data_IF_607890027985
#
_entry.id   IF_607890027985
#
_cell.length_a   1.000
_cell.length_b   1.000
_cell.length_c   1.000
_cell.angle_alpha   90.00
_cell.angle_beta   90.00
_cell.angle_gamma   90.00
#
_symmetry.space_group_name_H-M   'P 1'
#
loop_
_entity.id
_entity.type
_entity.pdbx_description
1 polymer ?
#
# COMPACT_ATOMS: atom_id res chain seq x y z
N UNK A 1 22.54 14.53 -22.76
CA UNK A 1 21.32 14.07 -23.01
C UNK A 1 20.39 14.26 -21.77
N UNK A 2 19.65 14.50 -21.66
CA UNK A 2 18.61 14.39 -20.38
C UNK A 2 17.15 13.65 -20.79
N UNK A 3 17.35 12.47 -20.13
CA UNK A 3 16.39 11.50 -20.41
C UNK A 3 15.12 12.00 -19.44
N UNK A 4 13.92 12.03 -19.76
CA UNK A 4 13.06 12.29 -18.91
C UNK A 4 12.04 11.37 -18.86
N UNK A 5 11.86 11.01 -17.16
CA UNK A 5 11.37 10.25 -16.23
C UNK A 5 10.31 10.45 -15.41
N UNK A 6 8.97 10.16 -15.68
CA UNK A 6 7.84 10.36 -15.37
C UNK A 6 6.87 9.36 -14.51
N UNK A 7 6.45 9.93 -13.07
CA UNK A 7 6.38 8.94 -12.14
C UNK A 7 4.82 8.55 -12.56
N UNK A 8 4.50 6.63 -12.56
CA UNK A 8 3.52 6.14 -12.69
C UNK A 8 2.74 5.86 -11.44
N UNK A 9 3.39 4.71 -11.00
CA UNK A 9 2.16 4.27 -9.70
C UNK A 9 3.64 2.86 -9.09
N UNK A 10 3.29 2.27 -7.94
CA UNK A 10 3.58 1.25 -7.39
C UNK A 10 3.16 -0.10 -7.65
N UNK A 11 3.49 -0.71 -8.01
CA UNK A 11 2.93 -2.22 -8.72
C UNK A 11 3.04 -3.22 -7.64
N UNK A 12 2.29 -3.75 -7.36
CA UNK A 12 2.24 -5.23 -6.49
C UNK A 12 1.29 -6.44 -6.95
N UNK A 13 2.20 -7.39 -6.91
CA UNK A 13 1.91 -8.73 -7.56
C UNK A 13 0.67 -9.55 -6.60
N UNK A 14 -0.15 -9.66 -6.78
CA UNK A 14 -1.19 -10.47 -6.16
C UNK A 14 -1.28 -12.03 -6.31
N UNK A 15 -1.53 -12.76 -5.43
CA UNK A 15 -1.66 -13.89 -5.29
C UNK A 15 -3.63 -14.40 -5.92
N UNK A 16 -4.22 -13.19 -4.83
CA UNK A 16 -5.41 -13.06 -5.33
C UNK A 16 -5.80 -11.54 -5.73
N UNK A 17 -5.90 -11.03 -6.79
CA UNK A 17 -6.01 -9.89 -7.41
C UNK A 17 -6.96 -9.32 -6.56
N UNK A 18 -8.68 -10.37 -6.85
CA UNK A 18 -9.73 -9.87 -6.35
C UNK A 18 -9.74 -9.55 -4.76
N UNK A 19 -9.36 -9.88 -4.45
CA UNK A 19 -9.22 -9.93 -2.83
C UNK A 19 -8.50 -9.07 -2.17
N UNK A 20 -7.22 -8.95 -3.18
CA UNK A 20 -6.62 -7.63 -2.98
C UNK A 20 -6.68 -5.80 -3.19
N UNK A 21 -7.38 -6.23 -4.62
CA UNK A 21 -8.26 -4.84 -4.87
C UNK A 21 -9.60 -4.18 -3.97
N UNK A 22 -10.28 -5.29 -3.90
CA UNK A 22 -11.12 -5.18 -2.83
C UNK A 22 -10.52 -4.24 -1.44
N UNK A 23 -9.34 -5.04 -1.08
CA UNK A 23 -9.23 -4.53 0.62
C UNK A 23 -8.73 -3.35 0.46
N UNK A 24 -7.84 -2.72 -0.85
CA UNK A 24 -7.46 -1.34 -0.92
C UNK A 24 -8.68 -0.72 -0.82
N UNK A 25 -9.71 -0.91 -1.78
CA UNK A 25 -10.58 -0.04 -2.04
C UNK A 25 -11.56 -0.35 -0.43
N UNK A 26 -12.09 -0.99 0.33
CA UNK A 26 -12.53 -1.21 1.21
C UNK A 26 -11.84 -0.56 2.66
N UNK A 27 -10.71 -1.20 2.77
CA UNK A 27 -10.41 -1.03 3.79
C UNK A 27 -9.17 0.75 3.88
N UNK A 28 -8.72 0.78 2.94
CA UNK A 28 -7.59 2.23 2.75
C UNK A 28 -8.12 3.43 1.74
N UNK A 29 -9.52 3.12 1.22
CA UNK A 29 -10.40 3.98 0.69
C UNK A 29 -9.84 4.21 -0.63
N UNK A 30 -9.03 3.38 -1.14
CA UNK A 30 -8.78 3.69 -2.59
C UNK A 30 -9.83 3.71 -3.95
N UNK A 31 -9.73 4.53 -4.98
CA UNK A 31 -10.52 4.57 -5.88
C UNK A 31 -10.02 3.49 -7.39
N UNK A 32 -10.46 2.73 -8.00
CA UNK A 32 -10.05 2.03 -9.19
C UNK A 32 -10.57 3.00 -10.03
N UNK A 33 -9.40 3.64 -10.56
CA UNK A 33 -9.62 4.28 -11.93
C UNK A 33 -9.68 4.02 -13.30
N UNK A 34 -9.02 2.48 -13.72
CA UNK A 34 -8.92 1.82 -14.75
C UNK A 34 -8.89 -0.14 -14.21
N UNK A 35 -9.53 -0.67 -14.55
CA UNK A 35 -9.71 -2.20 -14.41
C UNK A 35 -9.33 -3.13 -15.91
N UNK A 36 -8.47 -4.12 -16.18
CA UNK A 36 -8.03 -4.61 -17.13
C UNK A 36 -8.59 -6.03 -16.45
N UNK A 37 -9.35 -6.83 -17.27
CA UNK A 37 -9.63 -8.04 -17.17
C UNK A 37 -10.40 -8.75 -18.05
N UNK A 38 -9.73 -8.88 -19.77
CA UNK A 38 -9.48 -9.52 -20.53
C UNK A 38 -8.37 -9.98 -20.97
N UNK A 39 -7.55 -9.78 -21.02
CA UNK A 39 -6.54 -10.34 -21.92
C UNK A 39 -5.75 -10.79 -20.38
N UNK A 40 -5.83 -9.80 -19.77
CA UNK A 40 -5.13 -9.95 -18.48
C UNK A 40 -5.36 -9.18 -17.36
N UNK A 41 -5.22 -9.28 -15.83
CA UNK A 41 -5.35 -8.74 -14.78
C UNK A 41 -4.99 -7.60 -14.68
N UNK A 42 -5.36 -6.37 -14.13
CA UNK A 42 -4.22 -5.45 -13.93
C UNK A 42 -5.54 -3.90 -13.23
N UNK A 43 -4.92 -3.52 -12.58
CA UNK A 43 -6.10 -2.33 -11.81
C UNK A 43 -5.13 -1.07 -11.62
N UNK A 44 -5.69 -0.57 -11.66
CA UNK A 44 -5.18 1.26 -10.88
C UNK A 44 -5.88 1.64 -10.12
N UNK A 45 -5.43 2.03 -9.00
CA UNK A 45 -6.05 2.58 -7.74
C UNK A 45 -5.75 3.99 -7.25
N UNK A 46 -5.96 4.87 -6.54
CA UNK A 46 -5.38 5.94 -6.88
C UNK A 46 -6.81 6.81 -5.76
N UNK A 47 -5.53 7.58 -4.60
CA UNK A 47 -6.43 8.20 -3.34
C UNK A 47 -6.53 10.02 -4.09
N UNK A 48 -7.64 10.40 -3.17
CA UNK A 48 -7.77 12.06 -3.75
C UNK A 48 -6.21 12.62 -3.33
N UNK A 49 -5.77 12.60 -2.51
CA UNK A 49 -4.01 13.00 -2.40
C UNK A 49 -3.01 12.45 -3.62
N UNK A 50 -3.00 11.54 -4.16
CA UNK A 50 -2.54 11.37 -5.47
C UNK A 50 -1.70 10.35 -5.08
N UNK A 51 -1.91 9.25 -4.61
CA UNK A 51 -1.24 8.11 -3.90
C UNK A 51 -1.86 6.99 -5.54
N UNK A 52 -0.90 6.56 -6.41
CA UNK A 52 -1.26 5.74 -7.28
C UNK A 52 -0.64 4.56 -6.90
N UNK A 53 -1.48 3.19 -7.07
CA UNK A 53 -1.03 1.94 -6.70
C UNK A 53 -1.30 1.24 -8.29
N UNK A 54 -0.49 0.04 -8.45
CA UNK A 54 -1.07 -0.51 -9.23
C UNK A 54 -1.34 -2.24 -9.03
N UNK A 55 -1.98 -2.97 -9.17
CA UNK A 55 -2.38 -4.38 -8.48
C UNK A 55 -2.62 -5.44 -10.02
N UNK A 56 -1.70 -6.13 -9.95
CA UNK A 56 -1.58 -6.95 -11.30
C UNK A 56 -1.79 -8.58 -10.51
N UNK A 57 -1.77 -9.52 -11.44
CA UNK A 57 -1.92 -11.29 -11.29
C UNK A 57 -0.45 -11.35 -11.43
N UNK A 58 -0.04 -11.88 -9.83
CA UNK A 58 1.23 -12.87 -10.17
C UNK A 58 1.31 -13.93 -10.92
N UNK A 59 0.33 -14.61 -10.76
CA UNK A 59 0.35 -16.30 -11.67
C UNK A 59 0.49 -15.94 -13.13
N UNK A 60 -0.43 -14.82 -13.69
CA UNK A 60 0.01 -14.02 -15.20
C UNK A 60 1.10 -13.35 -15.44
N UNK A 61 1.79 -13.31 -14.29
CA UNK A 61 2.94 -12.69 -14.75
C UNK A 61 4.31 -13.57 -14.47
N UNK A 62 3.75 -15.04 -14.40
CA UNK A 62 4.95 -16.11 -13.87
C UNK A 62 5.54 -15.63 -12.47
N UNK A 63 5.28 -15.07 -11.62
CA UNK A 63 5.70 -14.84 -10.49
C UNK A 63 5.25 -15.68 -9.04
N UNK A 64 6.17 -16.01 -8.46
CA UNK A 64 5.79 -16.72 -7.15
C UNK A 64 5.88 -15.83 -6.65
N UNK A 65 5.05 -15.08 -5.49
CA UNK A 65 5.76 -14.18 -4.37
C UNK A 65 6.11 -15.14 -3.03
N UNK A 66 7.40 -14.89 -2.68
CA UNK A 66 8.14 -15.12 -1.34
C UNK A 66 7.16 -14.40 -0.29
N UNK A 67 8.27 -14.56 0.79
CA UNK A 67 7.72 -13.62 2.85
C UNK A 67 8.14 -12.37 1.59
N UNK A 68 6.75 -11.75 1.51
CA UNK A 68 6.85 -10.34 1.81
C UNK A 68 7.27 -9.35 3.07
N UNK A 69 7.07 -9.75 3.78
CA UNK A 69 7.77 -9.22 4.65
C UNK A 69 8.68 -9.00 5.35
N UNK A 70 9.70 -9.55 4.70
CA UNK A 70 11.21 -9.25 4.13
C UNK A 70 11.55 -7.78 3.02
N UNK A 71 10.86 -7.62 2.10
CA UNK A 71 10.99 -7.11 1.15
C UNK A 71 11.52 -5.57 1.23
N UNK A 72 12.77 -5.02 0.28
CA UNK A 72 13.50 -4.31 0.59
C UNK A 72 12.80 -2.85 0.22
N UNK A 73 11.51 -2.73 -0.56
CA UNK A 73 11.17 -1.47 -1.15
C UNK A 73 9.74 -1.31 -0.65
N UNK A 74 9.78 -0.31 0.14
CA UNK A 74 8.19 -0.26 0.92
C UNK A 74 7.66 0.88 0.59
N UNK A 75 6.18 0.46 0.23
CA UNK A 75 5.23 1.74 0.16
C UNK A 75 5.53 2.81 1.59
N UNK A 76 5.78 3.81 1.70
CA UNK A 76 5.46 4.46 2.87
C UNK A 76 4.02 5.53 2.45
N UNK A 77 3.36 5.84 3.63
CA UNK A 77 2.21 6.82 3.60
C UNK A 77 2.09 7.59 4.41
N UNK A 78 1.44 8.82 4.40
CA UNK A 78 0.71 9.87 5.60
C UNK A 78 -0.01 9.57 5.96
N UNK A 79 -0.42 10.06 7.00
CA UNK A 79 -1.97 9.96 7.97
C UNK A 79 -2.10 11.15 9.18
N UNK A 80 -3.15 11.56 9.02
CA UNK A 80 -2.91 12.76 9.98
C UNK A 80 -3.13 12.44 11.61
N UNK A 81 -3.64 11.48 11.78
CA UNK A 81 -3.34 10.67 12.93
C UNK A 81 -2.86 9.34 12.98
N UNK A 82 -1.95 8.83 13.50
CA UNK A 82 -1.19 7.24 13.23
C UNK A 82 -2.07 6.40 14.47
N UNK A 83 -2.71 7.09 15.53
CA UNK A 83 -3.44 6.31 16.18
C UNK A 83 -4.98 5.56 15.85
N UNK A 84 -5.74 6.78 15.28
CA UNK A 84 -6.82 6.70 14.54
C UNK A 84 -6.57 5.81 13.40
N UNK A 85 -5.60 6.07 12.56
CA UNK A 85 -5.62 4.73 11.62
C UNK A 85 -5.78 3.56 12.02
N UNK A 86 -4.52 3.29 12.91
CA UNK A 86 -4.15 2.09 13.15
C UNK A 86 -5.65 1.55 13.81
N UNK A 87 -6.60 2.28 14.57
CA UNK A 87 -7.64 1.74 14.79
C UNK A 87 -8.43 1.23 14.05
N UNK A 88 -8.47 2.10 12.93
CA UNK A 88 -9.40 1.56 11.68
C UNK A 88 -8.88 0.40 11.00
N UNK A 89 -7.68 0.10 10.60
CA UNK A 89 -7.34 -1.02 10.40
C UNK A 89 -7.69 -2.03 10.85
N UNK A 90 -7.35 -2.12 12.38
CA UNK A 90 -7.68 -3.37 13.63
C UNK A 90 -8.94 -3.26 13.55
N UNK A 91 -9.94 -2.55 13.64
CA UNK A 91 -11.60 -3.11 13.16
C UNK A 91 -11.53 -3.46 12.21
N UNK A 92 -11.38 -2.87 11.05
CA UNK A 92 -11.11 -3.72 9.80
C UNK A 92 -10.63 -5.19 9.40
N UNK A 93 -9.81 -5.85 10.20
CA UNK A 93 -9.03 -7.23 10.52
C UNK A 93 -7.83 -6.54 9.87
N UNK A 94 -7.17 -5.78 9.94
CA UNK A 94 -6.11 -5.51 9.16
C UNK A 94 -4.20 -5.80 10.73
N UNK A 95 -4.20 -6.07 9.59
CA UNK A 95 -2.51 -6.19 10.25
C UNK A 95 -1.60 -5.42 10.66
N UNK A 96 -0.94 -4.37 11.81
CA UNK A 96 -0.18 -3.58 12.50
C UNK A 96 1.07 -4.82 13.00
N UNK A 97 2.17 -4.10 11.83
CA UNK A 97 3.48 -5.07 12.04
C UNK A 97 4.03 -4.19 13.61
N UNK A 98 4.09 -2.75 13.81
CA UNK A 98 4.90 -2.22 14.42
C UNK A 98 4.45 -1.38 14.60
N UNK A 99 4.77 -0.27 15.94
CA UNK A 99 4.38 0.91 16.30
C UNK A 99 2.88 1.32 17.00
N UNK A 100 2.22 2.26 17.26
CA UNK A 100 2.50 3.60 16.58
C UNK A 100 4.08 3.76 17.21
N UNK A 101 4.95 4.13 17.34
CA UNK A 101 5.92 4.79 18.13
C UNK A 101 6.38 6.63 17.69
N UNK A 102 7.11 7.03 18.61
CA UNK A 102 7.15 8.48 18.71
C UNK A 102 8.60 8.81 18.31
N UNK A 103 9.09 9.45 17.63
CA UNK A 103 10.26 9.55 17.07
C UNK A 103 10.42 11.14 17.56
N UNK A 104 11.85 11.50 18.62
CA UNK A 104 11.67 12.63 19.43
C UNK A 104 12.48 13.86 18.90
N UNK A 105 13.40 13.16 17.97
CA UNK A 105 14.16 14.19 17.20
C UNK A 105 13.06 15.03 16.59
N UNK A 106 12.51 14.82 15.68
CA UNK A 106 11.56 15.27 14.95
C UNK A 106 9.99 15.62 15.29
N UNK A 107 9.44 14.94 16.70
CA UNK A 107 8.02 14.91 17.14
C UNK A 107 7.33 14.28 15.80
N UNK A 108 7.38 13.09 15.78
CA UNK A 108 6.22 12.53 14.44
C UNK A 108 6.05 10.97 15.34
N UNK A 109 4.85 10.70 15.05
CA UNK A 109 5.31 9.06 15.17
C UNK A 109 4.67 8.52 13.62
N UNK A 110 5.46 7.12 13.67
CA UNK A 110 5.52 6.25 12.91
C UNK A 110 4.71 5.13 13.10
N UNK A 111 4.84 4.11 12.08
CA UNK A 111 4.91 2.67 12.26
C UNK A 111 4.84 1.73 10.91
N UNK A 112 4.14 0.77 10.79
CA UNK A 112 3.96 0.06 9.49
C UNK A 112 2.60 -1.44 9.91
N UNK A 113 2.01 -1.54 9.00
CA UNK A 113 1.10 -2.67 8.79
C UNK A 113 1.72 -3.34 7.47
N UNK A 114 0.58 -4.12 7.58
CA UNK A 114 0.71 -5.55 6.17
C UNK A 114 -0.78 -5.43 6.09
N UNK A 115 -0.40 -5.59 4.01
CA UNK A 115 -1.86 -5.68 3.19
C UNK A 115 -2.26 -7.38 3.60
N UNK A 116 -3.49 -7.64 3.26
CA UNK A 116 -3.92 -9.38 3.43
C UNK A 116 -2.53 -10.05 2.52
N UNK A 117 -1.66 -10.19 1.91
CA UNK A 117 -0.73 -10.97 1.09
C UNK A 117 0.61 -10.16 2.14
N UNK A 118 0.29 -9.79 2.92
CA UNK A 118 1.79 -9.68 3.70
C UNK A 118 2.66 -8.67 3.50
N UNK A 119 2.39 -7.41 1.77
CA UNK A 119 3.38 -6.80 1.64
C UNK A 119 3.15 -5.48 2.69
N UNK A 120 4.40 -4.83 3.24
CA UNK A 120 4.44 -3.81 4.04
C UNK A 120 4.71 -3.00 3.73
N UNK A 121 3.51 -1.91 4.81
CA UNK A 121 3.53 -0.57 4.17
C UNK A 121 3.52 0.08 5.48
N UNK A 122 4.86 1.61 5.08
CA UNK A 122 5.20 2.00 6.55
C UNK A 122 4.45 3.30 6.65
N UNK A 123 3.70 3.78 7.76
CA UNK A 123 2.79 4.48 7.76
C UNK A 123 3.66 5.82 8.94
N UNK A 124 3.21 7.30 8.53
CA UNK A 124 4.19 8.07 9.13
C UNK A 124 2.98 9.45 9.47
N UNK A 125 2.94 10.22 10.48
CA UNK A 125 2.04 11.10 10.65
C UNK A 125 2.40 12.55 10.34
N UNK A 126 1.45 13.95 9.16
CA UNK A 126 1.82 14.83 9.34
C UNK A 126 2.95 15.56 9.51
N UNK A 127 3.76 15.23 11.13
CA UNK A 127 4.94 15.99 11.50
C UNK A 127 5.71 15.47 11.17
N UNK A 128 5.90 14.06 10.12
CA UNK A 128 7.13 13.80 9.85
C UNK A 128 7.77 14.75 8.34
N UNK A 129 9.06 14.62 8.95
CA UNK A 129 9.62 15.62 8.17
C UNK A 129 9.57 15.28 6.37
#
# INVERSE_FOLDING_TARGET
>A
MVIEIRPRETVMLAADFQALVTWYQDVLGFAVTDLFEDDYHYCCLETPSGIKIGIASAEEMEVEPADRSTNTVVLQIEVDDLAEFFAHLTEAGGTVTFGPSFEKTNEFWFGGFSDPEGNPVWVVDKNCP
#
